data_IF_342749372813
#
_entry.id   IF_342749372813
#
_cell.length_a   1.000
_cell.length_b   1.000
_cell.length_c   1.000
_cell.angle_alpha   90.00
_cell.angle_beta   90.00
_cell.angle_gamma   90.00
#
_symmetry.space_group_name_H-M   'P 1'
#
loop_
_entity.id
_entity.type
_entity.pdbx_description
1 polymer ?
#
# COMPACT_ATOMS: atom_id res chain seq x y z
N UNK A 1 -22.28 -0.80 -27.19
CA UNK A 1 -21.37 -0.18 -25.98
C UNK A 1 -21.92 -0.47 -24.82
N UNK A 2 -20.88 -0.90 -23.87
CA UNK A 2 -21.96 -1.22 -22.87
C UNK A 2 -21.83 -0.33 -21.56
N UNK A 3 -22.91 0.59 -21.19
CA UNK A 3 -23.01 1.37 -20.26
C UNK A 3 -23.06 1.01 -18.45
N UNK A 4 -21.39 0.45 -17.67
CA UNK A 4 -21.79 0.48 -16.08
C UNK A 4 -22.45 1.49 -15.85
N UNK A 5 -23.04 0.97 -14.54
CA UNK A 5 -23.38 1.67 -13.41
C UNK A 5 -22.09 2.22 -12.39
N UNK A 6 -22.23 3.47 -11.83
CA UNK A 6 -21.26 3.39 -10.76
C UNK A 6 -21.12 2.43 -9.74
N UNK A 7 -22.63 2.38 -9.04
CA UNK A 7 -22.37 0.73 -7.97
C UNK A 7 -22.44 -0.51 -8.57
N UNK A 8 -22.74 -0.70 -10.00
CA UNK A 8 -21.98 -2.00 -10.20
C UNK A 8 -20.00 -2.02 -10.03
N UNK A 9 -19.63 -0.94 -10.94
CA UNK A 9 -18.71 -0.85 -10.56
C UNK A 9 -17.76 -0.58 -9.36
N UNK A 10 -18.24 -0.05 -8.48
CA UNK A 10 -18.25 0.20 -7.32
C UNK A 10 -17.72 -1.10 -6.33
N UNK A 11 -19.07 -2.47 -6.54
CA UNK A 11 -18.87 -3.81 -6.22
C UNK A 11 -18.23 -4.68 -7.09
N UNK A 12 -17.62 -4.15 -8.00
CA UNK A 12 -16.57 -4.88 -8.49
C UNK A 12 -14.96 -4.84 -7.89
N UNK A 13 -14.76 -3.41 -7.60
CA UNK A 13 -13.40 -3.23 -6.79
C UNK A 13 -13.86 -3.34 -5.22
N UNK A 14 -15.01 -3.68 -4.56
CA UNK A 14 -15.18 -3.85 -3.10
C UNK A 14 -15.11 -2.55 -1.85
N UNK A 15 -15.66 -1.48 -2.84
CA UNK A 15 -15.24 0.06 -2.19
C UNK A 15 -16.65 0.47 -2.15
N UNK A 16 -17.18 1.24 -1.36
CA UNK A 16 -18.16 1.97 -1.21
C UNK A 16 -18.91 3.49 -2.86
N UNK A 17 -19.89 2.89 -2.76
CA UNK A 17 -20.45 3.66 -4.02
C UNK A 17 -20.10 5.43 -3.82
N UNK A 18 -19.76 5.82 -2.32
CA UNK A 18 -19.37 6.94 -2.27
C UNK A 18 -17.62 7.42 -2.14
N UNK A 19 -17.01 6.52 -2.42
CA UNK A 19 -15.47 6.47 -2.18
C UNK A 19 -15.25 6.31 -4.24
N UNK A 20 -15.56 5.44 -4.47
CA UNK A 20 -15.91 5.66 -6.45
C UNK A 20 -16.19 6.73 -6.83
N UNK A 21 -17.08 7.78 -6.36
CA UNK A 21 -17.83 8.87 -6.70
C UNK A 21 -16.97 9.78 -6.55
N UNK A 22 -15.88 9.67 -5.53
CA UNK A 22 -14.74 10.77 -4.50
C UNK A 22 -13.85 10.56 -5.77
N UNK A 23 -13.13 9.56 -6.24
CA UNK A 23 -12.39 9.06 -7.54
C UNK A 23 -12.95 9.60 -8.25
N UNK A 24 -14.29 9.93 -8.93
CA UNK A 24 -14.25 9.71 -10.63
C UNK A 24 -14.59 11.67 -10.08
N UNK A 25 -15.16 12.26 -8.90
CA UNK A 25 -14.81 13.88 -8.94
C UNK A 25 -13.47 13.91 -9.03
N UNK A 26 -12.55 13.56 -8.42
CA UNK A 26 -11.12 13.99 -8.57
C UNK A 26 -10.60 13.87 -9.96
N UNK A 27 -10.92 12.71 -10.92
CA UNK A 27 -10.75 12.42 -12.62
C UNK A 27 -11.57 13.89 -13.39
N UNK A 28 -12.60 14.53 -13.08
CA UNK A 28 -13.14 15.43 -13.75
C UNK A 28 -13.99 14.52 -14.13
N UNK A 29 -14.77 12.96 -13.97
CA UNK A 29 -15.77 12.17 -14.65
C UNK A 29 -16.92 12.35 -14.21
N UNK A 30 -17.95 13.15 -14.91
CA UNK A 30 -19.62 13.67 -14.16
C UNK A 30 -20.09 11.88 -14.10
N UNK A 31 -20.21 12.15 -12.51
CA UNK A 31 -21.23 10.97 -11.63
C UNK A 31 -21.99 11.95 -11.19
N UNK A 32 -23.55 11.79 -11.16
CA UNK A 32 -24.59 12.64 -10.19
C UNK A 32 -25.14 11.63 -8.91
N UNK A 33 -25.08 10.64 -9.15
CA UNK A 33 -25.07 9.58 -8.53
C UNK A 33 -24.77 7.69 -8.77
N UNK A 34 -24.77 6.72 -7.43
CA UNK A 34 -24.75 5.36 -8.07
C UNK A 34 -25.31 4.90 -9.05
N UNK A 35 -26.56 5.44 -9.45
CA UNK A 35 -27.12 4.95 -10.18
C UNK A 35 -26.77 5.49 -12.20
N UNK A 36 -25.29 6.57 -11.95
CA UNK A 36 -25.10 7.09 -12.77
C UNK A 36 -24.68 6.27 -13.84
N UNK A 37 -24.72 6.23 -15.40
CA UNK A 37 -24.00 5.38 -15.99
C UNK A 37 -22.58 5.80 -16.81
N UNK A 38 -21.75 5.17 -16.86
CA UNK A 38 -20.11 6.05 -17.18
C UNK A 38 -19.85 4.91 -18.37
N UNK A 39 -19.55 5.86 -19.28
CA UNK A 39 -19.64 5.66 -20.72
C UNK A 39 -18.12 4.65 -20.91
N UNK A 40 -18.22 3.89 -22.00
CA UNK A 40 -16.54 2.91 -22.35
C UNK A 40 -15.38 3.57 -21.82
N UNK A 41 -14.75 4.60 -22.20
CA UNK A 41 -13.66 5.22 -22.05
C UNK A 41 -13.07 6.08 -20.83
N UNK A 42 -14.10 5.94 -19.93
CA UNK A 42 -14.28 6.57 -18.54
C UNK A 42 -14.62 4.81 -17.57
N UNK A 43 -14.54 4.13 -17.97
CA UNK A 43 -15.07 3.19 -17.06
C UNK A 43 -13.43 1.89 -17.35
N UNK A 44 -12.96 2.30 -18.77
CA UNK A 44 -11.58 1.89 -18.96
C UNK A 44 -10.45 2.40 -18.00
N UNK A 45 -10.54 3.69 -18.13
CA UNK A 45 -9.76 4.61 -17.14
C UNK A 45 -9.89 4.32 -15.47
N UNK A 46 -10.71 4.29 -15.45
CA UNK A 46 -11.14 4.01 -13.88
C UNK A 46 -10.91 2.58 -13.75
N UNK A 47 -11.12 1.76 -13.88
CA UNK A 47 -10.47 0.40 -13.80
C UNK A 47 -9.39 0.37 -13.50
N UNK A 48 -8.50 0.78 -14.73
CA UNK A 48 -6.57 0.75 -14.67
C UNK A 48 -6.44 1.76 -13.48
N UNK A 49 -6.71 2.80 -13.55
CA UNK A 49 -6.15 3.67 -12.15
C UNK A 49 -6.60 2.96 -10.43
N UNK A 50 -7.91 2.35 -10.42
CA UNK A 50 -7.89 1.39 -9.41
C UNK A 50 -7.13 0.84 -9.54
N UNK A 51 -6.90 -0.35 -10.13
CA UNK A 51 -5.84 -1.40 -10.06
C UNK A 51 -4.93 -0.81 -9.80
N UNK A 52 -4.21 0.08 -10.67
CA UNK A 52 -2.41 0.65 -10.46
C UNK A 52 -2.80 1.34 -8.74
N UNK A 53 -3.87 1.88 -7.86
CA UNK A 53 -3.81 2.05 -6.52
C UNK A 53 -3.67 1.30 -5.67
N UNK A 54 -4.57 -0.03 -5.46
CA UNK A 54 -4.78 -1.27 -5.11
C UNK A 54 -2.95 -1.64 -4.89
N UNK A 55 -2.31 -1.61 -6.08
CA UNK A 55 -0.88 -2.23 -6.67
C UNK A 55 -0.29 -1.57 -5.50
N UNK A 56 -0.22 -0.10 -5.88
CA UNK A 56 0.94 0.65 -4.90
C UNK A 56 0.70 0.78 -3.74
N UNK A 57 -0.40 0.70 -3.23
CA UNK A 57 -0.55 0.38 -1.70
C UNK A 57 -0.31 -1.10 -1.19
N UNK A 58 -0.42 -1.89 -1.99
CA UNK A 58 0.29 -3.67 -1.95
C UNK A 58 1.81 -3.55 -1.27
N UNK A 59 2.49 -2.20 -2.48
CA UNK A 59 3.81 -2.80 -2.60
C UNK A 59 4.51 -1.59 -1.64
N UNK A 60 3.57 -0.47 -1.35
CA UNK A 60 3.80 0.67 0.36
C UNK A 60 3.90 -0.03 1.48
N UNK A 61 2.86 -1.33 1.26
CA UNK A 61 2.85 -2.33 2.72
C UNK A 61 4.00 -3.16 2.53
N UNK A 62 4.09 -3.56 1.76
CA UNK A 62 5.19 -4.60 1.76
C UNK A 62 6.71 -3.63 1.50
N UNK A 63 7.08 -3.09 1.30
CA UNK A 63 8.32 -1.77 1.47
C UNK A 63 8.51 -1.51 3.03
N UNK A 64 7.34 -0.97 3.37
CA UNK A 64 7.02 -0.90 5.12
C UNK A 64 7.41 -1.71 5.65
N UNK A 65 6.89 -2.93 5.03
CA UNK A 65 7.75 -4.04 6.20
C UNK A 65 8.79 -4.36 6.10
N UNK A 66 9.62 -4.59 4.76
CA UNK A 66 10.49 -4.80 4.41
C UNK A 66 11.82 -4.22 5.61
N UNK A 67 11.03 -2.28 5.25
CA UNK A 67 12.30 -1.69 6.16
C UNK A 67 12.04 -1.74 7.62
N UNK A 68 10.88 -2.08 7.86
CA UNK A 68 11.19 -2.91 9.33
C UNK A 68 11.65 -3.70 9.45
N UNK A 69 11.62 -5.06 8.76
CA UNK A 69 12.46 -6.49 9.10
C UNK A 69 14.55 -5.66 8.71
N UNK A 70 14.50 -4.77 7.79
CA UNK A 70 16.24 -4.23 8.20
C UNK A 70 16.27 -3.71 9.40
N UNK A 71 15.52 -2.80 9.98
CA UNK A 71 15.89 -2.14 10.58
C UNK A 71 16.04 -2.97 12.36
N UNK A 72 15.00 -3.79 12.27
CA UNK A 72 15.19 -4.76 13.38
C UNK A 72 16.51 -5.85 13.18
N UNK A 73 17.17 -6.10 11.79
CA UNK A 73 18.04 -6.76 11.57
C UNK A 73 18.98 -5.99 11.80
N UNK A 74 19.50 -4.97 11.19
CA UNK A 74 20.66 -3.70 11.66
C UNK A 74 20.77 -3.81 13.66
N UNK A 75 19.58 -3.47 14.18
CA UNK A 75 19.16 -3.67 15.60
C UNK A 75 19.80 -4.52 16.17
N UNK A 76 19.53 -5.91 15.63
CA UNK A 76 20.26 -7.44 16.67
C UNK A 76 21.41 -7.48 16.25
N UNK A 77 22.24 -6.94 14.73
CA UNK A 77 23.55 -7.28 14.31
C UNK A 77 24.34 -5.98 15.11
N UNK A 78 23.56 -5.18 15.60
CA UNK A 78 24.37 -4.25 16.89
C UNK A 78 24.73 -4.82 18.38
N UNK A 79 23.20 -5.01 18.61
CA UNK A 79 23.34 -5.99 20.02
C UNK A 79 24.44 -6.51 20.05
N UNK A 80 24.13 -7.92 18.89
CA UNK A 80 25.34 -9.19 19.05
C UNK A 80 26.65 -8.41 19.07
N UNK A 81 27.04 -7.30 18.06
CA UNK A 81 28.21 -6.99 17.77
C UNK A 81 28.95 -6.01 19.26
N UNK A 82 28.09 -5.71 20.42
CA UNK A 82 28.15 -4.89 21.27
C UNK A 82 28.34 -6.01 22.64
N UNK A 83 27.65 -7.35 22.89
CA UNK A 83 27.47 -8.43 23.93
C UNK A 83 29.05 -9.56 23.03
N UNK A 84 29.32 -9.18 21.95
CA UNK A 84 31.13 -9.77 21.64
C UNK A 84 31.67 -8.78 22.10
N UNK A 85 32.08 -7.78 22.02
CA UNK A 85 33.21 -6.72 22.42
C UNK A 85 33.14 -6.52 23.99
N UNK A 86 32.17 -6.61 25.00
CA UNK A 86 32.11 -7.13 25.83
C UNK A 86 32.18 -8.23 26.50
N UNK A 87 32.35 -9.65 25.69
CA UNK A 87 32.91 -10.60 26.07
C UNK A 87 34.37 -10.38 26.10
N UNK A 88 34.92 -10.03 24.54
CA UNK A 88 36.26 -10.21 24.46
C UNK A 88 37.25 -9.17 26.05
N UNK A 89 36.53 -8.09 26.22
CA UNK A 89 37.08 -6.87 27.61
C UNK A 89 37.27 -7.66 28.62
N UNK A 90 35.97 -8.30 28.89
CA UNK A 90 35.84 -9.08 30.11
C UNK A 90 37.41 -9.90 30.33
N UNK A 91 36.89 -10.97 29.10
CA UNK A 91 38.13 -12.30 28.99
C UNK A 91 39.32 -11.10 29.35
N UNK A 92 39.75 -9.91 28.24
CA UNK A 92 41.24 -9.70 28.39
C UNK A 92 41.02 -9.21 30.10
N UNK A 93 40.41 -8.89 30.53
CA UNK A 93 40.49 -7.98 32.02
C UNK A 93 40.84 -9.53 32.48
N UNK A 94 40.39 -10.68 32.71
CA UNK A 94 40.70 -11.69 33.42
C UNK A 94 42.19 -11.99 33.33
N UNK A 95 42.75 -11.92 31.97
CA UNK A 95 44.06 -12.54 32.18
C UNK A 95 45.61 -11.69 32.36
N UNK A 96 45.04 -10.29 32.98
CA UNK A 96 45.84 -8.99 33.35
C UNK A 96 46.07 -9.44 35.05
#
# INVERSE_FOLDING_TARGET
MAKVRVSTLAKEFGMTSKELMGHLAEMKIPAKSASSTLEDAYVAMVRKQLASVIEARAQEVEAAKQAEEQAAAAEEAARAAEAERERIAAEKAREE
#
